data_IF_280457791982
#
_entry.id   IF_280457791982
#
_cell.length_a   1.000
_cell.length_b   1.000
_cell.length_c   1.000
_cell.angle_alpha   90.00
_cell.angle_beta   90.00
_cell.angle_gamma   90.00
#
_symmetry.space_group_name_H-M   'P 1'
#
loop_
_entity.id
_entity.type
_entity.pdbx_description
1 polymer ?
#
# COMPACT_ATOMS: atom_id res chain seq x y z
N UNK A 1 16.52 -6.38 2.87
CA UNK A 1 15.27 -5.60 2.03
C UNK A 1 14.29 -6.58 1.44
N UNK A 2 13.24 -6.21 1.88
CA UNK A 2 11.90 -7.26 1.62
C UNK A 2 10.76 -6.00 0.85
N UNK A 3 10.52 -6.42 -0.14
CA UNK A 3 9.07 -5.58 -0.52
C UNK A 3 7.60 -6.05 0.30
N UNK A 4 7.21 -5.53 0.62
CA UNK A 4 5.88 -5.65 1.26
C UNK A 4 4.62 -4.46 0.75
N UNK A 5 3.74 -5.12 0.71
CA UNK A 5 2.47 -4.62 0.24
C UNK A 5 1.29 -4.42 1.17
N UNK A 6 0.82 -3.54 1.76
CA UNK A 6 -0.28 -2.92 2.26
C UNK A 6 -1.20 -2.96 1.76
N UNK A 7 -2.51 -3.26 2.37
CA UNK A 7 -3.78 -3.32 1.43
C UNK A 7 -4.59 -2.78 2.23
N UNK A 8 -5.63 -2.36 2.23
CA UNK A 8 -7.09 -2.33 3.12
C UNK A 8 -8.07 -2.82 1.73
N UNK A 9 -8.95 -4.08 2.45
CA UNK A 9 -9.16 -5.14 1.18
C UNK A 9 -10.81 -5.68 1.97
N UNK A 10 -11.55 -5.83 1.16
CA UNK A 10 -12.67 -6.51 0.99
C UNK A 10 -12.98 -8.24 1.53
N UNK A 11 -13.40 -8.56 2.07
CA UNK A 11 -13.97 -9.71 2.12
C UNK A 11 -13.92 -10.80 0.69
N UNK A 12 -14.49 -9.79 -0.40
CA UNK A 12 -14.55 -10.57 -1.77
C UNK A 12 -13.34 -9.82 -2.22
N UNK A 13 -12.43 -9.63 -1.78
CA UNK A 13 -10.69 -8.85 -2.45
C UNK A 13 -10.81 -7.86 -3.08
N UNK A 14 -11.48 -6.98 -3.07
CA UNK A 14 -11.41 -5.55 -3.52
C UNK A 14 -10.89 -4.72 -2.27
N UNK A 15 -10.31 -3.92 -3.75
CA UNK A 15 -8.63 -2.74 -3.04
C UNK A 15 -9.29 -1.30 -3.32
N UNK A 16 -10.20 -1.50 -4.28
CA UNK A 16 -10.51 0.07 -5.05
C UNK A 16 -11.33 1.13 -4.20
N UNK A 17 -10.88 2.34 -4.29
CA UNK A 17 -11.64 3.15 -3.76
C UNK A 17 -12.01 3.04 -1.90
N UNK A 18 -11.14 2.72 -1.24
CA UNK A 18 -11.33 2.44 0.44
C UNK A 18 -11.41 3.82 0.84
N UNK A 19 -11.12 4.87 1.23
CA UNK A 19 -11.48 6.29 1.27
C UNK A 19 -12.48 6.72 0.27
N UNK A 20 -13.02 6.44 -0.74
CA UNK A 20 -14.28 7.27 -1.41
C UNK A 20 -13.26 8.58 -2.61
N UNK A 21 -12.21 8.65 -2.02
CA UNK A 21 -11.53 9.78 -2.91
C UNK A 21 -11.42 9.30 -4.67
N UNK A 22 -11.55 8.25 -5.33
CA UNK A 22 -12.01 7.65 -6.36
C UNK A 22 -13.25 8.22 -7.34
N UNK A 23 -14.53 8.62 -5.99
CA UNK A 23 -15.81 9.06 -6.54
C UNK A 23 -16.13 8.03 -6.89
N UNK A 24 -16.19 6.48 -6.50
CA UNK A 24 -16.81 5.34 -7.28
C UNK A 24 -18.49 4.94 -6.42
N UNK A 25 -19.28 4.82 -6.67
CA UNK A 25 -20.66 4.45 -6.30
C UNK A 25 -21.03 3.50 -4.43
N UNK A 26 -19.57 2.85 -4.88
CA UNK A 26 -19.25 1.90 -3.49
C UNK A 26 -17.92 2.58 -3.15
N UNK A 27 -17.24 3.64 -3.35
CA UNK A 27 -16.35 4.06 -2.59
C UNK A 27 -16.43 4.44 -0.78
N UNK A 28 -15.58 4.46 -0.26
CA UNK A 28 -15.17 5.15 1.23
C UNK A 28 -15.60 3.98 1.80
N UNK A 29 -15.55 2.66 1.24
CA UNK A 29 -15.93 1.68 2.33
C UNK A 29 -15.60 1.24 3.58
N UNK A 30 -13.82 1.54 3.57
CA UNK A 30 -13.04 1.03 5.20
C UNK A 30 -13.67 2.09 5.89
N UNK A 31 -13.75 3.42 5.48
CA UNK A 31 -14.15 4.41 6.51
C UNK A 31 -15.56 4.33 6.94
N UNK A 32 -16.20 3.66 6.72
CA UNK A 32 -17.52 3.46 7.64
C UNK A 32 -17.34 2.54 8.52
N UNK A 33 -16.34 2.01 8.75
CA UNK A 33 -16.24 0.72 10.17
C UNK A 33 -15.16 1.80 11.68
N UNK A 34 -15.32 3.04 11.36
CA UNK A 34 -15.08 4.02 12.25
C UNK A 34 -13.29 4.08 12.12
N UNK A 35 -13.13 5.26 12.85
CA UNK A 35 -11.29 5.76 12.82
C UNK A 35 -10.60 4.69 13.35
N UNK A 36 -11.43 3.34 14.08
CA UNK A 36 -10.39 2.80 15.03
C UNK A 36 -9.83 1.74 14.15
N UNK A 37 -10.40 1.49 13.26
CA UNK A 37 -10.00 0.37 11.60
C UNK A 37 -8.97 1.24 10.82
N UNK A 38 -9.08 2.68 10.91
CA UNK A 38 -8.28 3.15 9.68
C UNK A 38 -7.33 4.18 9.82
N UNK A 39 -7.41 4.73 10.83
CA UNK A 39 -5.99 5.78 11.67
C UNK A 39 -4.98 5.16 12.26
N UNK A 40 -3.82 5.81 12.02
CA UNK A 40 -2.30 5.28 12.77
C UNK A 40 -1.88 4.07 11.74
N UNK A 41 -1.13 3.54 12.46
CA UNK A 41 0.35 2.74 12.50
C UNK A 41 -0.87 1.40 11.73
N UNK A 42 -1.91 0.95 10.85
CA UNK A 42 -2.94 0.36 11.10
C UNK A 42 -2.06 -1.26 10.68
N UNK A 43 -1.39 -1.22 9.68
CA UNK A 43 -0.18 -1.97 9.43
C UNK A 43 0.94 -2.61 9.54
N UNK A 44 0.86 -1.48 11.18
CA UNK A 44 2.26 -2.15 12.47
C UNK A 44 3.23 -2.14 11.56
N UNK A 45 3.77 -1.37 10.81
CA UNK A 45 4.75 -0.93 9.90
C UNK A 45 6.02 -0.77 11.31
N UNK A 46 5.98 0.06 11.90
CA UNK A 46 6.70 0.23 13.06
C UNK A 46 8.35 0.92 11.93
N UNK A 47 9.10 -0.15 12.60
CA UNK A 47 10.63 0.56 12.01
C UNK A 47 10.83 -0.28 10.68
N UNK A 48 9.78 -0.74 9.89
CA UNK A 48 9.90 -0.88 8.58
C UNK A 48 9.88 0.65 7.46
N UNK A 49 8.85 1.10 8.37
CA UNK A 49 8.50 2.54 7.76
C UNK A 49 9.69 3.23 8.07
N UNK A 50 10.46 3.49 9.34
CA UNK A 50 11.26 4.74 9.61
C UNK A 50 12.64 4.08 8.97
N UNK A 51 12.79 3.33 8.83
CA UNK A 51 13.96 2.40 8.31
C UNK A 51 14.02 2.47 6.66
N UNK A 52 13.14 2.32 5.78
CA UNK A 52 12.29 1.76 4.87
C UNK A 52 12.28 2.86 3.48
N UNK A 53 11.12 2.48 2.35
CA UNK A 53 11.10 3.75 1.25
C UNK A 53 9.64 3.48 1.12
N UNK A 54 9.14 4.41 0.70
CA UNK A 54 7.60 3.84 0.12
C UNK A 54 7.89 3.50 -1.17
N UNK A 55 6.98 3.06 -1.90
CA UNK A 55 7.47 3.14 -3.04
C UNK A 55 5.47 3.33 -3.52
N UNK A 56 5.38 4.16 -4.20
CA UNK A 56 4.00 4.69 -4.68
C UNK A 56 3.97 5.24 -6.73
N UNK A 57 2.65 4.16 -6.93
CA UNK A 57 2.29 5.49 -8.09
C UNK A 57 1.74 6.61 -8.37
N UNK A 58 1.84 7.31 -9.17
CA UNK A 58 1.88 8.96 -9.35
C UNK A 58 0.44 9.02 -8.74
N UNK A 59 -0.54 8.25 -9.01
CA UNK A 59 -2.22 8.35 -8.41
C UNK A 59 -2.47 8.52 -7.01
N UNK A 60 -1.81 7.55 -6.50
CA UNK A 60 -1.51 7.70 -4.90
C UNK A 60 -0.86 8.47 -4.67
N UNK A 61 0.40 8.77 -4.94
CA UNK A 61 1.46 9.88 -4.39
C UNK A 61 0.84 11.25 -4.48
N UNK A 62 -0.03 11.72 -5.65
CA UNK A 62 -1.19 12.52 -6.12
C UNK A 62 -2.08 12.88 -4.67
N UNK A 63 -3.16 12.11 -4.50
CA UNK A 63 -3.54 11.69 -3.01
C UNK A 63 -2.90 12.40 -1.96
N UNK A 64 -1.90 11.35 -1.58
CA UNK A 64 -1.26 11.08 -0.10
C UNK A 64 -0.45 12.69 -0.13
N UNK A 65 -0.07 13.02 -0.95
CA UNK A 65 0.91 14.44 -1.21
C UNK A 65 -0.18 15.86 -0.57
N UNK A 66 -1.57 16.11 -0.62
CA UNK A 66 -2.44 16.15 -0.24
C UNK A 66 -3.26 15.88 1.40
N UNK A 67 -2.79 15.19 1.14
CA UNK A 67 -3.43 14.52 2.75
C UNK A 67 -2.41 14.61 3.90
N UNK A 68 -1.38 14.20 3.83
CA UNK A 68 -0.31 14.40 4.53
C UNK A 68 0.48 15.62 5.28
N UNK A 69 1.11 16.38 4.05
CA UNK A 69 1.81 17.27 4.77
C UNK A 69 1.24 18.38 5.75
N UNK A 70 0.01 18.40 6.06
CA UNK A 70 -0.98 19.26 6.76
C UNK A 70 -1.19 18.56 8.11
N UNK A 71 -0.37 17.73 8.53
CA UNK A 71 -1.00 16.78 9.82
C UNK A 71 0.63 16.76 10.36
N UNK A 72 0.11 16.55 11.84
CA UNK A 72 0.93 16.71 13.29
C UNK A 72 1.14 15.75 13.60
N UNK A 73 0.15 15.01 13.85
CA UNK A 73 -0.21 13.55 14.50
C UNK A 73 1.43 12.82 14.36
N UNK A 74 1.72 11.92 15.36
CA UNK A 74 2.50 11.11 15.20
C UNK A 74 2.69 10.11 13.90
N UNK A 75 1.74 9.39 13.46
CA UNK A 75 1.59 8.64 11.83
C UNK A 75 2.11 9.87 11.03
N UNK A 76 1.05 10.62 10.85
CA UNK A 76 1.52 11.41 9.33
C UNK A 76 2.94 12.04 9.44
N UNK A 77 3.32 12.75 10.42
CA UNK A 77 5.14 13.06 11.22
C UNK A 77 6.10 11.77 10.43
N UNK A 78 5.57 10.70 10.57
CA UNK A 78 6.46 9.70 9.85
C UNK A 78 5.94 9.41 8.03
N UNK A 79 5.07 9.74 8.19
CA UNK A 79 4.33 8.99 6.36
C UNK A 79 5.54 10.45 5.68
N UNK A 80 5.55 11.92 6.61
CA UNK A 80 6.34 12.83 5.62
C UNK A 80 8.06 12.85 5.75
N UNK A 81 8.29 11.65 6.92
CA UNK A 81 9.96 11.66 6.93
C UNK A 81 10.77 10.82 6.39
N UNK A 82 9.79 9.85 6.06
CA UNK A 82 10.29 8.52 5.13
C UNK A 82 10.37 9.04 3.61
N UNK A 83 10.98 8.55 3.10
CA UNK A 83 11.90 8.53 1.97
C UNK A 83 10.87 8.02 0.89
N UNK A 84 10.18 8.85 -0.23
CA UNK A 84 9.55 8.51 -1.18
C UNK A 84 9.83 7.74 -2.83
N UNK A 85 9.58 6.75 -3.08
CA UNK A 85 10.10 6.39 -4.55
C UNK A 85 8.85 6.52 -5.04
N UNK A 86 8.37 7.22 -6.21
CA UNK A 86 7.60 7.80 -7.30
C UNK A 86 7.07 6.80 -8.25
N UNK A 87 6.86 5.51 -8.91
CA UNK A 87 6.55 5.32 -9.96
C UNK A 87 5.45 5.93 -11.45
N UNK A 88 6.52 7.00 -12.03
CA UNK A 88 5.76 7.87 -12.66
C UNK A 88 6.35 8.46 -14.10
N UNK A 89 5.68 8.37 -15.07
CA UNK A 89 6.27 8.66 -16.63
C UNK A 89 6.46 10.08 -16.99
N UNK A 90 5.35 10.89 -15.88
CA UNK A 90 4.93 12.26 -16.54
C UNK A 90 4.67 13.28 -15.03
N UNK A 91 4.94 12.74 -14.04
CA UNK A 91 5.76 13.46 -12.85
C UNK A 91 7.06 13.75 -13.35
N UNK A 92 7.11 15.50 -12.60
CA UNK A 92 8.46 16.09 -13.18
C UNK A 92 8.96 16.64 -11.80
N UNK A 93 7.71 17.17 -11.00
CA UNK A 93 7.84 18.29 -9.58
C UNK A 93 7.44 17.42 -8.12
N UNK A 94 8.07 17.27 -7.42
CA UNK A 94 7.31 16.31 -6.11
C UNK A 94 7.68 17.25 -5.01
N UNK A 95 7.69 18.46 -5.33
CA UNK A 95 7.79 19.70 -3.91
C UNK A 95 6.36 19.71 -3.25
N UNK A 96 5.41 19.06 -3.54
CA UNK A 96 3.78 18.72 -3.05
C UNK A 96 4.29 18.11 -1.82
N UNK A 97 5.19 17.23 -1.49
CA UNK A 97 5.28 16.57 -0.35
C UNK A 97 6.89 15.62 -0.43
N UNK A 98 7.71 16.12 0.94
CA UNK A 98 8.63 16.53 0.94
C UNK A 98 9.62 14.84 0.82
N UNK A 99 10.94 14.89 0.61
CA UNK A 99 11.53 13.42 0.31
C UNK A 99 11.04 12.23 -0.78
N UNK A 100 9.94 12.83 -1.61
CA UNK A 100 10.19 12.37 -3.02
C UNK A 100 10.57 12.45 -4.38
N UNK A 101 11.23 11.20 -4.67
CA UNK A 101 11.99 11.05 -6.27
C UNK A 101 10.83 10.31 -6.67
N UNK A 102 11.14 10.81 -7.80
CA UNK A 102 10.40 10.50 -9.26
C UNK A 102 11.43 9.00 -9.87
N UNK A 103 10.74 7.89 -10.10
CA UNK A 103 11.40 6.52 -11.20
C UNK A 103 10.74 6.78 -12.16
N UNK A 104 11.60 7.01 -13.41
CA UNK A 104 10.95 7.36 -15.06
C UNK A 104 10.78 6.07 -15.49
N UNK A 105 11.77 5.41 -15.42
CA UNK A 105 12.32 4.33 -16.26
C UNK A 105 11.72 3.26 -15.91
N UNK A 106 12.84 2.27 -15.55
CA UNK A 106 12.37 0.90 -14.97
C UNK A 106 12.23 0.89 -13.16
N UNK A 107 10.77 0.55 -13.33
CA UNK A 107 10.50 0.30 -11.94
C UNK A 107 10.74 -1.03 -11.39
N UNK A 108 11.32 -2.03 -12.08
CA UNK A 108 11.16 -3.26 -11.53
C UNK A 108 12.82 -3.29 -10.57
N UNK A 109 14.21 -2.94 -12.20
CA UNK A 109 15.09 -2.40 -11.91
C UNK A 109 15.47 -1.70 -10.75
N UNK A 110 14.52 -0.21 -10.11
CA UNK A 110 14.84 0.28 -9.39
C UNK A 110 14.41 -0.34 -8.13
N UNK A 111 13.90 -1.38 -8.01
CA UNK A 111 13.09 -1.75 -6.80
C UNK A 111 14.26 -3.17 -6.47
N UNK A 112 14.56 -3.76 -7.36
CA UNK A 112 15.63 -4.62 -7.73
C UNK A 112 17.11 -4.23 -6.88
N UNK A 113 16.89 -2.58 -6.86
CA UNK A 113 18.90 -2.02 -6.78
C UNK A 113 18.06 -1.53 -5.41
N UNK A 114 17.25 -1.48 -4.64
CA UNK A 114 17.07 -0.46 -3.07
C UNK A 114 17.60 -1.75 -2.35
N UNK A 115 17.77 -1.09 -1.08
CA UNK A 115 18.35 -1.68 0.02
C UNK A 115 17.64 -2.09 1.19
N UNK A 116 17.18 -0.64 1.27
CA UNK A 116 15.62 -0.78 2.16
C UNK A 116 15.22 -1.30 2.14
N UNK A 117 13.90 -2.08 3.19
CA UNK A 117 12.78 -2.45 3.07
C UNK A 117 11.84 -1.35 2.34
N UNK A 118 10.68 -1.93 1.23
CA UNK A 118 9.88 -1.40 0.03
C UNK A 118 8.63 -1.68 0.36
N UNK A 119 7.66 -0.29 1.14
CA UNK A 119 6.26 -0.38 1.81
C UNK A 119 5.44 0.01 -0.21
N UNK A 120 4.72 -0.53 -0.19
CA UNK A 120 4.09 -0.39 -1.24
C UNK A 120 2.19 -0.33 -1.08
N UNK A 121 1.38 1.25 -0.93
CA UNK A 121 0.61 1.23 -0.75
C UNK A 121 -1.07 1.39 -1.89
N UNK A 122 0.28 1.54 -2.71
CA UNK A 122 -0.77 1.46 -4.28
C UNK A 122 0.55 2.42 -5.35
N UNK A 123 0.19 2.88 -6.61
CA UNK A 123 -1.79 2.34 -7.06
C UNK A 123 -0.90 1.00 -7.72
N UNK A 124 -2.53 0.14 -7.52
CA UNK A 124 -2.84 -1.10 -8.00
C UNK A 124 -1.83 -1.63 -9.30
N UNK A 125 -1.44 -0.78 -10.34
CA UNK A 125 -0.74 -1.31 -10.77
C UNK A 125 1.17 -1.39 -11.02
N UNK A 126 1.23 -0.64 -10.29
CA UNK A 126 2.53 -0.80 -9.36
C UNK A 126 2.38 -2.18 -8.64
N UNK A 127 1.33 -2.31 -7.88
CA UNK A 127 1.75 -3.91 -7.20
C UNK A 127 1.64 -4.80 -8.35
N UNK A 128 0.70 -4.86 -8.96
CA UNK A 128 0.43 -5.98 -10.46
C UNK A 128 1.86 -6.10 -10.87
N UNK A 129 2.74 -5.17 -11.35
CA UNK A 129 3.97 -5.52 -11.94
C UNK A 129 4.84 -6.24 -11.03
N UNK A 130 4.90 -5.99 -9.56
CA UNK A 130 5.79 -5.94 -8.70
C UNK A 130 5.24 -7.39 -8.56
N UNK A 131 4.15 -8.11 -8.33
CA UNK A 131 3.58 -9.58 -7.81
C UNK A 131 3.47 -10.17 -9.19
N UNK A 132 3.79 -9.88 -10.66
CA UNK A 132 4.19 -10.68 -12.27
C UNK A 132 5.78 -10.78 -12.06
N UNK A 133 6.63 -10.05 -11.43
CA UNK A 133 8.18 -10.20 -11.54
C UNK A 133 8.11 -11.08 -10.63
N UNK A 134 7.51 -11.53 -9.53
CA UNK A 134 7.47 -12.31 -8.54
C UNK A 134 8.44 -11.74 -7.18
N UNK A 135 8.26 -10.26 -7.33
CA UNK A 135 8.96 -9.28 -5.93
C UNK A 135 8.78 -9.60 -4.71
N UNK A 136 7.04 -9.26 -4.62
CA UNK A 136 6.43 -9.14 -3.32
C UNK A 136 6.82 -10.43 -2.12
N UNK A 137 7.29 -10.08 -1.64
CA UNK A 137 7.86 -10.62 -0.28
C UNK A 137 6.76 -11.24 0.83
N UNK A 138 6.14 -10.14 1.53
CA UNK A 138 4.93 -9.95 2.47
C UNK A 138 4.06 -8.73 2.19
N UNK A 139 2.32 -10.06 2.40
CA UNK A 139 1.41 -9.02 2.18
C UNK A 139 1.42 -8.52 3.83
N UNK A 140 1.10 -7.27 4.05
CA UNK A 140 -0.37 -6.82 5.06
C UNK A 140 -1.36 -6.28 4.60
N UNK A 141 -2.62 -7.10 5.17
CA UNK A 141 -3.69 -6.94 4.37
C UNK A 141 -4.80 -6.49 5.54
N UNK A 142 -5.34 -5.46 5.95
CA UNK A 142 -6.49 -5.03 6.71
C UNK A 142 -7.92 -5.20 6.49
N UNK A 143 -8.17 -6.49 6.45
CA UNK A 143 -9.71 -7.03 5.99
C UNK A 143 -11.01 -6.58 6.41
N UNK A 144 -11.48 -6.05 5.96
CA UNK A 144 -12.93 -4.96 6.53
C UNK A 144 -14.31 -5.80 6.25
N UNK A 145 -14.90 -6.39 7.10
CA UNK A 145 -15.91 -6.98 7.11
C UNK A 145 -17.36 -6.32 6.47
N UNK A 146 -17.00 -6.06 5.05
CA UNK A 146 -18.00 -5.55 3.56
C UNK A 146 -17.43 -6.61 2.74
N UNK A 147 -18.76 -6.65 1.88
CA UNK A 147 -18.66 -7.14 0.20
C UNK A 147 -19.32 -6.09 -0.33
N UNK A 148 -18.40 -6.43 -1.71
CA UNK A 148 -18.61 -5.06 -2.38
C UNK A 148 -19.43 -5.92 -3.79
N UNK A 149 -18.54 -6.82 -4.32
CA UNK A 149 -19.57 -7.56 -5.82
C UNK A 149 -18.42 -6.95 -6.54
N UNK A 150 -18.12 -6.14 -7.11
CA UNK A 150 -17.72 -5.06 -8.37
C UNK A 150 -16.66 -4.43 -7.84
N UNK A 151 -15.61 -3.99 -8.31
CA UNK A 151 -14.12 -2.77 -8.30
C UNK A 151 -13.20 -4.19 -8.52
N UNK A 152 -11.84 -3.70 -8.27
CA UNK A 152 -11.04 -3.75 -8.47
C UNK A 152 -10.22 -4.69 -7.56
N UNK A 153 -9.69 -5.94 -7.71
CA UNK A 153 -9.33 -6.87 -7.04
C UNK A 153 -7.80 -6.81 -7.00
N UNK A 154 -7.32 -6.91 -5.59
CA UNK A 154 -5.71 -7.24 -5.42
C UNK A 154 -5.46 -8.38 -6.19
N UNK A 155 -5.35 -10.08 -6.03
CA UNK A 155 -5.39 -10.82 -6.82
C UNK A 155 -6.17 -10.95 -8.38
N UNK A 156 -5.87 -10.58 -9.29
CA UNK A 156 -6.27 -10.46 -10.53
C UNK A 156 -5.74 -11.73 -11.53
N UNK A 157 -6.64 -12.34 -12.42
CA UNK A 157 -6.60 -12.93 -13.24
C UNK A 157 -5.11 -12.93 -13.90
N UNK A 158 -4.23 -13.58 -13.87
CA UNK A 158 -2.49 -13.88 -14.87
C UNK A 158 -1.66 -13.00 -14.06
N UNK A 159 -1.89 -13.14 -12.34
CA UNK A 159 -1.00 -12.61 -11.29
C UNK A 159 -0.39 -14.52 -11.04
N UNK A 160 0.54 -14.88 -11.08
CA UNK A 160 1.27 -16.32 -10.97
C UNK A 160 1.01 -16.53 -9.24
N UNK A 161 0.69 -17.78 -9.28
CA UNK A 161 0.08 -18.29 -8.18
C UNK A 161 1.39 -18.16 -7.18
N UNK A 162 1.02 -18.29 -6.06
CA UNK A 162 1.95 -18.13 -5.01
C UNK A 162 1.50 -18.79 -3.96
N UNK A 163 2.37 -19.48 -2.85
CA UNK A 163 2.03 -19.88 -1.80
C UNK A 163 2.82 -19.15 -0.40
N UNK A 164 1.78 -18.83 0.49
CA UNK A 164 1.82 -17.91 1.20
C UNK A 164 1.54 -18.66 2.89
N UNK A 165 2.63 -18.30 3.81
CA UNK A 165 2.93 -18.76 5.13
C UNK A 165 1.76 -17.00 6.04
N UNK A 166 1.33 -17.74 6.85
CA UNK A 166 0.33 -16.73 7.44
C UNK A 166 1.32 -16.57 8.56
N UNK A 167 1.35 -15.35 8.91
CA UNK A 167 2.78 -14.83 9.84
C UNK A 167 1.47 -14.34 11.34
N UNK A 168 0.58 -13.78 11.18
CA UNK A 168 -0.24 -13.28 11.84
C UNK A 168 -1.61 -12.92 11.49
N UNK A 169 -2.91 -13.00 12.62
CA UNK A 169 -4.07 -12.38 11.98
C UNK A 169 -4.43 -12.19 13.72
N UNK A 170 -4.85 -10.19 13.56
CA UNK A 170 -5.14 -9.40 14.72
C UNK A 170 -6.23 -8.94 14.02
N UNK A 171 -7.07 -8.26 15.29
CA UNK A 171 -8.20 -7.49 14.99
C UNK A 171 -8.12 -6.47 15.17
N UNK A 172 -8.61 -5.76 14.36
CA UNK A 172 -8.27 -3.95 14.52
C UNK A 172 -8.95 -3.36 13.82
N UNK A 173 -9.88 -2.81 15.76
CA UNK A 173 -11.46 -2.53 15.79
C UNK A 173 -12.27 -3.29 14.96
N UNK A 174 -13.03 -2.93 13.61
CA UNK A 174 -14.16 -4.06 13.42
C UNK A 174 -13.40 -4.21 11.99
N UNK A 175 -11.57 -4.46 11.69
CA UNK A 175 -11.41 -5.02 10.71
C UNK A 175 -10.31 -6.04 10.98
N UNK A 176 -9.57 -7.09 10.03
CA UNK A 176 -8.68 -7.77 10.85
C UNK A 176 -7.38 -7.43 9.91
N UNK A 177 -6.30 -7.56 10.69
CA UNK A 177 -5.11 -7.54 10.02
C UNK A 177 -4.36 -8.76 9.85
N UNK A 178 -4.36 -9.29 8.83
CA UNK A 178 -3.35 -10.33 8.25
C UNK A 178 -1.71 -10.24 7.76
N UNK A 179 -0.97 -10.66 8.65
CA UNK A 179 0.02 -10.86 7.66
C UNK A 179 0.86 -12.14 7.48
N UNK A 180 1.29 -12.23 5.79
CA UNK A 180 1.24 -13.28 4.89
C UNK A 180 2.65 -12.93 4.55
N UNK A 181 3.89 -13.72 4.53
CA UNK A 181 5.24 -14.10 3.75
C UNK A 181 4.76 -15.22 2.96
N UNK A 182 5.85 -14.64 1.85
CA UNK A 182 5.86 -15.92 1.01
C UNK A 182 6.55 -17.35 1.48
N UNK A 183 5.88 -18.09 1.35
CA UNK A 183 6.70 -19.41 2.12
C UNK A 183 8.36 -19.46 1.33
N UNK A 184 8.82 -20.22 2.35
CA UNK A 184 9.85 -20.50 2.16
C UNK A 184 10.23 -22.10 0.93
N UNK A 185 10.68 -21.88 -0.07
CA UNK A 185 10.51 -22.57 -1.56
C UNK A 185 11.66 -24.04 -0.75
#
# INVERSE_FOLDING_TARGET
MSVIVIQFITLDGIVSDPDGSGGTPKGGWAFRHGPEAVAGDKFRLGRTLDDGVLLLGRTTWDLFSRLWPGRDDPFSLRMNSVPKLVASRSLTDTSAWANSCVIQNDLVAAVRHERRDVVITGSLSVVDTLMAEDLVDEYRLLTFPTTLGAGQRLFRAGVPPVDLECLSADQVGAAVLARYARAAR
#
